data_IF_385548578512
#
_entry.id   IF_385548578512
#
_cell.length_a   1.000
_cell.length_b   1.000
_cell.length_c   1.000
_cell.angle_alpha   90.00
_cell.angle_beta   90.00
_cell.angle_gamma   90.00
#
_symmetry.space_group_name_H-M   'P 1'
#
loop_
_entity.id
_entity.type
_entity.pdbx_description
1 polymer ?
#
# COMPACT_ATOMS: atom_id res chain seq x y z
N UNK A 1 25.57 15.90 -8.98
CA UNK A 1 26.56 14.93 -9.59
C UNK A 1 25.62 13.84 -10.52
N UNK A 2 26.32 13.07 -11.51
CA UNK A 2 25.31 12.72 -12.28
C UNK A 2 25.21 11.05 -11.58
N UNK A 3 24.22 10.71 -11.83
CA UNK A 3 23.93 9.01 -11.77
C UNK A 3 23.97 8.29 -12.48
N UNK A 4 24.83 7.28 -12.95
CA UNK A 4 24.12 6.21 -13.86
C UNK A 4 23.34 5.13 -13.31
N UNK A 5 22.22 4.87 -13.90
CA UNK A 5 21.18 3.82 -13.99
C UNK A 5 21.24 2.42 -14.58
N UNK A 6 21.22 1.58 -14.52
CA UNK A 6 21.60 0.31 -15.56
C UNK A 6 20.68 -0.67 -15.00
N UNK A 7 19.48 -0.94 -16.50
CA UNK A 7 18.31 -1.66 -16.05
C UNK A 7 18.64 -2.50 -16.89
N UNK A 8 18.34 -4.07 -15.87
CA UNK A 8 18.73 -5.47 -16.65
C UNK A 8 17.56 -6.31 -16.79
N UNK A 9 17.79 -6.98 -18.13
CA UNK A 9 16.49 -8.04 -17.73
C UNK A 9 16.91 -9.24 -16.90
N UNK A 10 15.97 -9.84 -16.57
CA UNK A 10 16.06 -11.17 -15.84
C UNK A 10 16.16 -12.70 -16.64
N UNK A 11 16.65 -13.33 -16.31
CA UNK A 11 17.42 -14.39 -16.78
C UNK A 11 18.66 -14.47 -17.29
N UNK A 12 19.30 -13.58 -18.45
CA UNK A 12 20.43 -13.14 -18.92
C UNK A 12 21.35 -12.00 -19.02
N UNK A 13 20.69 -11.37 -17.88
CA UNK A 13 22.03 -10.07 -17.81
C UNK A 13 21.92 -9.42 -19.05
N UNK A 14 20.73 -9.32 -20.11
CA UNK A 14 20.79 -8.18 -20.76
C UNK A 14 20.29 -7.44 -20.67
N UNK A 15 21.01 -6.16 -20.99
CA UNK A 15 20.70 -4.67 -20.97
C UNK A 15 19.23 -4.40 -21.72
N UNK A 16 17.97 -4.15 -20.71
CA UNK A 16 17.18 -3.43 -21.31
C UNK A 16 16.85 -2.13 -21.95
N UNK A 17 16.87 -2.33 -23.35
CA UNK A 17 17.03 -1.14 -24.16
C UNK A 17 15.75 -0.40 -24.81
N UNK A 18 16.12 0.84 -24.75
CA UNK A 18 14.63 1.96 -25.20
C UNK A 18 13.98 1.54 -24.29
N UNK A 19 13.50 1.19 -22.69
CA UNK A 19 12.43 0.76 -22.16
C UNK A 19 11.74 2.07 -21.32
N UNK A 20 10.87 2.43 -21.58
CA UNK A 20 10.34 4.37 -21.35
C UNK A 20 10.21 3.60 -20.16
N UNK A 21 10.76 4.48 -19.37
CA UNK A 21 10.80 4.93 -17.86
C UNK A 21 10.17 5.99 -17.18
N UNK A 22 9.71 6.13 -16.29
CA UNK A 22 9.22 7.42 -15.98
C UNK A 22 10.21 7.59 -14.24
N UNK A 23 10.33 8.48 -13.94
CA UNK A 23 11.30 9.41 -12.79
C UNK A 23 10.47 10.32 -12.49
N UNK A 24 9.89 9.96 -11.19
CA UNK A 24 9.35 10.93 -9.85
C UNK A 24 10.41 11.05 -9.12
N UNK A 25 10.31 12.71 -8.92
CA UNK A 25 10.72 13.22 -7.65
C UNK A 25 9.98 14.08 -6.43
N UNK A 26 10.59 14.04 -4.99
CA UNK A 26 9.35 14.17 -4.13
C UNK A 26 9.00 15.96 -4.46
N UNK A 27 10.50 16.28 -4.61
CA UNK A 27 10.83 17.93 -4.82
C UNK A 27 9.78 18.50 -6.24
N UNK A 28 9.02 18.34 -6.25
CA UNK A 28 7.88 19.00 -7.31
C UNK A 28 7.17 17.96 -8.50
N UNK A 29 6.36 17.20 -8.12
CA UNK A 29 5.58 16.22 -9.36
C UNK A 29 6.19 16.23 -10.50
N UNK A 30 7.73 16.58 -11.16
CA UNK A 30 7.87 16.34 -11.76
C UNK A 30 8.27 15.02 -12.68
N UNK A 31 7.13 14.31 -12.95
CA UNK A 31 7.21 12.82 -13.90
C UNK A 31 7.85 13.15 -14.86
N UNK A 32 9.45 12.70 -15.16
CA UNK A 32 10.06 12.51 -16.63
C UNK A 32 10.45 11.52 -17.22
N UNK A 33 9.51 11.39 -18.25
CA UNK A 33 9.44 10.13 -19.20
C UNK A 33 10.93 10.26 -19.54
N UNK A 34 11.74 9.28 -19.71
CA UNK A 34 13.07 8.67 -20.05
C UNK A 34 12.90 7.43 -20.64
N UNK A 35 13.88 7.76 -21.13
CA UNK A 35 14.39 6.16 -21.92
C UNK A 35 15.71 5.68 -21.75
N UNK A 36 15.94 4.49 -21.62
CA UNK A 36 17.60 3.53 -21.13
C UNK A 36 18.13 3.47 -22.78
N UNK A 37 19.11 3.38 -23.16
CA UNK A 37 20.20 3.88 -24.20
C UNK A 37 19.89 2.48 -24.54
N UNK A 38 20.65 2.61 -25.61
CA UNK A 38 21.17 0.89 -26.53
C UNK A 38 22.02 -0.34 -25.61
N UNK A 39 22.64 0.33 -24.12
CA UNK A 39 23.39 -0.47 -23.52
C UNK A 39 22.60 -0.47 -22.34
N UNK A 40 21.03 -0.26 -21.99
CA UNK A 40 20.40 -0.10 -20.93
C UNK A 40 20.60 0.80 -20.00
N UNK A 41 21.10 1.82 -20.47
CA UNK A 41 22.01 3.32 -19.41
C UNK A 41 21.27 4.18 -19.57
N UNK A 42 20.74 4.83 -18.03
CA UNK A 42 20.08 6.06 -18.19
C UNK A 42 21.21 6.95 -17.14
N UNK A 43 21.04 8.22 -17.24
CA UNK A 43 21.86 9.54 -16.72
C UNK A 43 20.89 9.95 -16.04
N UNK A 44 20.98 10.37 -15.11
CA UNK A 44 20.00 11.44 -14.49
C UNK A 44 21.11 11.92 -13.06
N UNK A 45 20.29 13.48 -13.53
CA UNK A 45 21.35 14.31 -12.21
C UNK A 45 20.79 14.33 -10.83
N UNK A 46 21.29 14.76 -9.81
CA UNK A 46 20.61 14.40 -8.60
C UNK A 46 21.49 13.42 -7.77
N UNK A 47 22.09 12.99 -8.12
CA UNK A 47 22.70 11.62 -6.91
C UNK A 47 22.53 12.26 -5.42
N UNK A 48 21.87 11.80 -4.66
CA UNK A 48 21.73 11.00 -3.58
C UNK A 48 20.27 12.05 -2.88
N UNK A 49 19.12 12.19 -4.06
CA UNK A 49 17.63 12.70 -4.30
C UNK A 49 16.94 11.54 -3.95
N UNK A 50 15.58 11.66 -3.40
CA UNK A 50 14.64 10.31 -3.12
C UNK A 50 14.44 10.56 -4.65
N UNK A 51 14.36 9.49 -5.56
CA UNK A 51 13.69 8.98 -6.90
C UNK A 51 12.94 7.44 -6.87
N UNK A 52 11.76 8.09 -7.20
CA UNK A 52 10.73 6.73 -7.51
C UNK A 52 11.24 6.52 -8.91
N UNK A 53 11.31 4.79 -9.64
CA UNK A 53 12.04 4.63 -11.20
C UNK A 53 10.58 3.68 -10.96
N UNK A 54 10.11 4.14 -12.10
CA UNK A 54 8.44 3.42 -12.64
C UNK A 54 9.05 2.72 -14.18
N UNK A 55 8.39 1.28 -14.63
CA UNK A 55 8.18 0.93 -15.76
C UNK A 55 6.74 1.14 -16.05
N UNK A 56 6.25 1.35 -17.39
CA UNK A 56 5.15 1.61 -17.70
C UNK A 56 4.16 1.56 -16.43
N UNK A 57 4.28 2.47 -15.54
CA UNK A 57 3.50 2.93 -14.46
C UNK A 57 3.86 1.60 -12.84
N UNK A 58 4.97 0.87 -13.01
CA UNK A 58 5.05 0.06 -12.19
C UNK A 58 6.34 0.95 -11.10
N UNK A 59 6.44 0.87 -10.04
CA UNK A 59 7.67 1.28 -9.76
C UNK A 59 8.45 0.09 -9.36
N UNK A 60 9.97 0.24 -9.99
CA UNK A 60 10.61 -0.83 -10.07
C UNK A 60 12.08 0.13 -8.74
N UNK A 61 11.61 0.89 -8.83
CA UNK A 61 12.83 1.35 -7.44
C UNK A 61 12.55 2.59 -6.62
N UNK A 62 12.70 2.63 -5.69
CA UNK A 62 11.95 4.18 -5.22
C UNK A 62 13.42 3.93 -3.75
N UNK A 63 14.12 4.96 -3.66
CA UNK A 63 15.38 5.84 -3.00
C UNK A 63 16.15 6.30 -3.28
N UNK A 64 17.06 6.83 -2.46
CA UNK A 64 17.76 7.65 -2.76
C UNK A 64 18.75 7.62 -3.71
N UNK A 65 18.84 7.86 -4.50
CA UNK A 65 19.23 8.09 -6.17
C UNK A 65 21.14 8.08 -6.04
N UNK A 66 21.89 6.47 -6.27
CA UNK A 66 22.75 5.98 -5.78
C UNK A 66 23.76 6.79 -7.07
N UNK A 67 24.84 6.90 -7.09
CA UNK A 67 26.01 7.19 -7.82
C UNK A 67 25.97 6.13 -9.10
N UNK A 68 25.67 5.04 -8.45
CA UNK A 68 25.48 4.12 -9.39
C UNK A 68 24.31 3.08 -9.01
N UNK A 69 23.33 2.75 -9.68
CA UNK A 69 22.73 2.18 -9.37
C UNK A 69 22.07 0.97 -10.83
N UNK A 70 22.03 -0.29 -9.93
CA UNK A 70 21.63 -1.49 -10.71
C UNK A 70 20.51 -2.01 -10.69
N UNK A 71 19.34 -2.27 -11.70
CA UNK A 71 17.74 -2.24 -11.55
C UNK A 71 17.47 -3.44 -12.25
N UNK A 72 16.96 -5.08 -11.62
CA UNK A 72 16.43 -6.01 -12.65
C UNK A 72 15.29 -6.18 -12.46
N UNK A 73 14.59 -6.02 -14.39
CA UNK A 73 13.54 -6.04 -14.09
C UNK A 73 13.15 -7.82 -14.34
N UNK A 74 12.15 -8.52 -13.49
CA UNK A 74 11.97 -9.83 -13.47
C UNK A 74 10.76 -9.86 -15.06
N UNK A 75 11.31 -10.90 -16.25
CA UNK A 75 10.22 -10.90 -17.20
C UNK A 75 9.00 -11.73 -16.48
N UNK A 76 7.96 -11.40 -17.03
CA UNK A 76 6.88 -12.60 -16.61
C UNK A 76 6.43 -13.03 -18.28
N UNK A 77 7.23 -14.41 -17.92
CA UNK A 77 6.93 -15.20 -18.94
C UNK A 77 5.43 -15.58 -19.01
N UNK A 78 4.74 -15.63 -20.30
CA UNK A 78 2.99 -15.36 -20.69
C UNK A 78 2.54 -16.75 -20.15
N UNK A 79 0.99 -16.49 -19.79
CA UNK A 79 0.18 -17.44 -20.52
C UNK A 79 -1.37 -16.37 -20.51
N UNK A 80 -2.14 -15.98 -21.26
CA UNK A 80 -2.98 -15.40 -21.22
C UNK A 80 -4.61 -16.22 -20.75
N UNK A 81 -5.46 -15.22 -20.56
CA UNK A 81 -6.38 -15.11 -20.38
C UNK A 81 -7.26 -16.36 -19.13
N UNK A 82 -7.72 -15.31 -18.09
CA UNK A 82 -9.03 -15.71 -17.11
C UNK A 82 -8.60 -15.90 -16.16
N UNK A 83 -8.96 -15.15 -14.74
CA UNK A 83 -9.66 -15.67 -13.92
C UNK A 83 -8.66 -15.97 -12.58
N UNK A 84 -8.66 -15.22 -11.31
CA UNK A 84 -7.91 -15.74 -10.34
C UNK A 84 -6.39 -14.93 -9.75
N UNK A 85 -7.10 -14.29 -8.62
CA UNK A 85 -5.96 -13.71 -7.70
C UNK A 85 -5.47 -15.14 -7.20
N UNK A 86 -4.65 -15.87 -6.93
CA UNK A 86 -4.15 -14.78 -5.43
C UNK A 86 -1.98 -14.46 -5.64
N UNK A 87 -1.37 -13.55 -5.07
CA UNK A 87 -0.47 -13.02 -4.58
C UNK A 87 -0.15 -11.80 -4.01
N UNK A 88 -0.10 -11.79 -3.21
CA UNK A 88 1.07 -12.03 -1.84
C UNK A 88 1.81 -10.92 -1.89
N UNK A 89 1.59 -10.08 -0.79
CA UNK A 89 2.25 -8.70 -0.13
C UNK A 89 3.53 -8.14 -1.17
N UNK A 90 3.33 -7.35 -1.58
CA UNK A 90 4.69 -6.61 -2.21
C UNK A 90 4.30 -5.19 -1.75
N UNK A 91 5.01 -4.61 -0.94
CA UNK A 91 5.22 -3.41 -0.45
C UNK A 91 5.09 -1.82 -1.36
N UNK A 92 4.23 -1.62 -2.14
CA UNK A 92 4.01 -1.03 -2.81
C UNK A 92 3.14 0.35 -2.82
N UNK A 93 3.36 1.43 -2.66
CA UNK A 93 2.01 2.31 -2.57
C UNK A 93 0.88 2.02 -3.58
N UNK A 94 -0.67 1.95 -2.86
CA UNK A 94 -1.72 1.97 -3.67
C UNK A 94 -2.15 3.09 -4.53
N UNK A 95 -1.20 4.40 -4.43
CA UNK A 95 -1.77 5.38 -4.70
C UNK A 95 -1.60 5.55 -6.37
N UNK A 96 -2.75 6.48 -6.79
CA UNK A 96 -2.84 6.77 -8.36
C UNK A 96 -3.06 8.07 -8.65
N UNK A 97 -2.62 8.63 -10.05
CA UNK A 97 -2.42 10.29 -9.97
C UNK A 97 -3.36 10.99 -10.26
N UNK A 98 -4.90 10.71 -9.72
CA UNK A 98 -5.90 11.19 -9.64
C UNK A 98 -6.34 10.54 -8.15
N UNK A 99 -5.84 10.23 -7.54
CA UNK A 99 -5.97 9.55 -5.98
C UNK A 99 -6.11 11.01 -4.86
N UNK A 100 -6.98 11.53 -4.65
CA UNK A 100 -7.00 12.35 -3.41
C UNK A 100 -6.62 11.67 -2.12
N UNK A 101 -5.10 11.92 -1.84
CA UNK A 101 -4.25 11.53 -0.72
C UNK A 101 -4.47 12.50 0.55
N UNK A 102 -4.40 11.88 1.67
CA UNK A 102 -4.24 12.58 2.94
C UNK A 102 -3.24 12.59 3.66
N UNK A 103 -2.73 12.73 5.00
CA UNK A 103 -1.91 12.61 5.79
C UNK A 103 -2.20 12.18 7.28
N UNK A 104 -1.97 11.04 7.96
CA UNK A 104 -1.96 10.68 9.29
C UNK A 104 -0.41 11.08 9.73
N UNK A 105 -0.63 12.03 10.85
CA UNK A 105 1.01 12.14 11.76
C UNK A 105 0.85 11.48 13.05
N UNK A 106 2.19 10.53 12.68
CA UNK A 106 2.10 9.50 14.31
C UNK A 106 3.61 10.17 14.25
N UNK A 107 3.57 10.33 15.47
CA UNK A 107 5.03 10.59 16.61
C UNK A 107 5.58 11.79 15.55
N UNK A 108 5.09 12.38 14.46
CA UNK A 108 5.72 13.34 13.99
C UNK A 108 6.30 12.94 12.26
N UNK A 109 6.22 11.62 11.99
CA UNK A 109 5.84 11.07 10.78
C UNK A 109 5.07 11.48 9.96
N UNK A 110 4.37 11.51 8.57
CA UNK A 110 3.92 11.70 7.88
C UNK A 110 3.23 10.33 7.21
N UNK A 111 2.01 9.65 7.58
CA UNK A 111 2.02 8.41 6.82
C UNK A 111 0.54 8.80 6.00
N UNK A 112 0.74 8.37 4.58
CA UNK A 112 -0.16 8.49 3.57
C UNK A 112 -1.35 7.55 3.44
N UNK A 113 -2.49 8.33 3.97
CA UNK A 113 -3.69 7.63 3.52
C UNK A 113 -4.92 8.05 1.97
N UNK A 114 -5.85 6.98 1.68
CA UNK A 114 -6.48 7.81 0.34
C UNK A 114 -7.56 9.23 1.30
N UNK A 115 -8.51 9.47 0.55
CA UNK A 115 -9.83 10.31 1.05
C UNK A 115 -10.42 9.98 1.86
N UNK A 116 -10.45 8.71 1.68
CA UNK A 116 -11.18 7.81 2.89
C UNK A 116 -10.96 7.29 3.95
N UNK A 117 -9.44 7.64 4.34
CA UNK A 117 -8.14 7.24 5.46
C UNK A 117 -8.00 5.90 5.03
N UNK A 118 -7.77 5.21 4.15
CA UNK A 118 -7.17 3.70 3.89
C UNK A 118 -5.82 4.09 3.65
N UNK A 119 -5.08 3.56 4.67
CA UNK A 119 -3.73 3.15 3.86
C UNK A 119 -3.55 2.81 3.04
N UNK A 120 -1.99 3.92 2.34
CA UNK A 120 -1.39 3.58 1.11
C UNK A 120 -0.47 2.83 0.70
N UNK A 121 0.20 2.42 2.18
CA UNK A 121 1.63 1.96 2.42
C UNK A 121 1.13 1.08 3.64
N UNK A 122 0.66 -0.61 3.38
CA UNK A 122 -0.06 -1.51 4.22
C UNK A 122 1.35 -1.73 5.59
N UNK A 123 2.62 -1.67 4.79
CA UNK A 123 3.85 -1.60 5.18
C UNK A 123 4.14 -0.40 6.42
N UNK A 124 3.84 0.49 6.49
CA UNK A 124 3.66 1.76 7.35
C UNK A 124 2.39 1.95 8.88
N UNK A 125 1.77 0.75 8.57
CA UNK A 125 0.91 0.09 10.00
C UNK A 125 2.00 0.26 10.81
N UNK A 126 1.33 1.19 12.04
CA UNK A 126 1.47 0.70 12.91
C UNK A 126 0.52 1.17 14.14
N UNK A 127 0.62 0.77 15.89
CA UNK A 127 -0.88 1.26 16.37
C UNK A 127 -0.81 2.85 16.47
N UNK A 128 0.11 3.12 16.32
CA UNK A 128 0.07 4.66 16.54
C UNK A 128 -0.47 5.24 15.48
N UNK A 129 -0.24 4.86 13.77
CA UNK A 129 -1.34 5.27 12.66
C UNK A 129 -2.83 4.99 13.50
N UNK A 130 -2.58 3.81 13.76
CA UNK A 130 -4.47 3.10 14.35
C UNK A 130 -4.99 4.12 15.15
N UNK A 131 -4.16 4.66 16.20
CA UNK A 131 -4.64 5.85 17.33
C UNK A 131 -4.40 6.91 16.36
N UNK A 132 -3.97 7.52 15.77
CA UNK A 132 -3.83 9.05 14.99
C UNK A 132 -5.25 9.01 14.08
N UNK A 133 -5.37 8.05 13.51
CA UNK A 133 -6.31 7.70 12.21
C UNK A 133 -7.88 7.98 12.89
N UNK A 134 -7.84 7.03 14.11
CA UNK A 134 -9.06 7.00 15.50
C UNK A 134 -9.22 8.43 15.68
N UNK A 135 -8.57 9.00 15.95
CA UNK A 135 -8.60 10.74 16.81
C UNK A 135 -9.21 11.62 15.52
N UNK A 136 -8.43 11.22 14.92
CA UNK A 136 -9.16 12.14 13.09
C UNK A 136 -10.25 12.28 13.04
N UNK A 137 -10.61 10.87 12.99
CA UNK A 137 -12.63 10.29 12.80
C UNK A 137 -12.99 10.47 14.33
N UNK A 138 -12.65 10.72 15.35
CA UNK A 138 -13.82 11.33 16.53
C UNK A 138 -13.97 10.20 17.14
N UNK A 139 -13.12 9.06 17.11
CA UNK A 139 -13.28 7.68 17.56
C UNK A 139 -12.22 7.31 18.91
N UNK A 140 -12.58 6.94 20.27
CA UNK A 140 -11.69 6.54 20.95
C UNK A 140 -11.61 5.30 21.19
N UNK A 141 -10.57 4.50 20.93
CA UNK A 141 -10.28 2.98 20.68
C UNK A 141 -9.93 2.99 22.18
N UNK A 142 -11.30 1.79 22.63
CA UNK A 142 -11.27 0.89 23.73
C UNK A 142 -10.29 -0.42 22.85
N UNK A 143 -10.16 -1.09 24.36
CA UNK A 143 -10.26 -2.72 24.35
C UNK A 143 -10.58 -3.48 23.34
N UNK A 144 -12.03 -3.17 23.32
CA UNK A 144 -12.76 -3.74 22.01
C UNK A 144 -12.66 -4.00 20.69
N UNK A 145 -12.26 -2.20 20.25
CA UNK A 145 -11.77 -1.91 19.33
C UNK A 145 -10.16 -2.09 18.64
N UNK A 146 -9.47 -2.74 19.50
CA UNK A 146 -7.90 -3.11 19.86
C UNK A 146 -8.13 -4.42 19.23
N UNK A 147 -9.29 -5.25 19.82
CA UNK A 147 -9.95 -6.78 19.67
C UNK A 147 -10.25 -6.70 18.52
N UNK A 148 -10.72 -6.30 17.66
CA UNK A 148 -11.26 -6.08 16.30
C UNK A 148 -10.09 -5.64 15.38
N UNK A 149 -9.32 -4.93 15.84
CA UNK A 149 -8.23 -4.37 14.50
C UNK A 149 -7.40 -5.73 14.39
N UNK A 150 -7.22 -5.97 15.19
CA UNK A 150 -5.86 -7.20 15.41
C UNK A 150 -6.95 -7.98 15.16
N UNK A 151 -7.93 -8.93 15.27
CA UNK A 151 -8.40 -9.62 14.20
C UNK A 151 -8.66 -9.70 13.24
N UNK A 152 -8.89 -8.64 12.71
CA UNK A 152 -8.96 -8.35 11.24
C UNK A 152 -7.56 -8.52 10.43
N UNK A 153 -6.76 -8.14 11.27
CA UNK A 153 -5.21 -7.89 10.51
C UNK A 153 -4.52 -9.36 10.78
N UNK A 154 -5.09 -10.08 11.52
CA UNK A 154 -4.44 -11.75 11.99
C UNK A 154 -5.30 -12.58 10.43
N UNK A 155 -6.39 -11.88 10.32
CA UNK A 155 -7.78 -12.88 9.49
C UNK A 155 -7.09 -12.75 8.13
N UNK A 156 -6.60 -11.27 7.58
CA UNK A 156 -6.36 -11.05 6.37
C UNK A 156 -5.02 -11.55 6.27
N UNK A 157 -3.91 -11.39 7.31
CA UNK A 157 -2.26 -12.35 7.25
C UNK A 157 -2.75 -13.67 6.81
N UNK A 158 -3.71 -14.54 7.43
CA UNK A 158 -4.02 -16.10 7.34
C UNK A 158 -4.62 -15.93 6.17
N UNK A 159 -5.31 -15.63 5.44
CA UNK A 159 -6.54 -15.86 4.59
C UNK A 159 -6.36 -15.10 3.47
N UNK A 160 -5.41 -13.64 3.32
CA UNK A 160 -5.34 -12.79 2.27
C UNK A 160 -6.47 -12.35 1.51
N UNK A 161 -7.77 -11.99 1.94
CA UNK A 161 -9.10 -11.66 2.09
C UNK A 161 -9.48 -11.01 3.46
N UNK A 162 -10.42 -9.85 3.53
CA UNK A 162 -10.99 -9.12 4.32
C UNK A 162 -12.07 -10.22 5.19
N UNK A 163 -12.15 -9.84 6.33
CA UNK A 163 -12.97 -10.34 7.28
C UNK A 163 -14.59 -9.59 6.95
N UNK A 164 -15.84 -10.99 6.74
CA UNK A 164 -16.94 -10.44 6.32
C UNK A 164 -17.58 -10.07 7.54
N UNK A 165 -18.61 -9.13 7.88
CA UNK A 165 -19.35 -8.93 8.99
C UNK A 165 -19.46 -9.88 9.44
N UNK A 166 -20.59 -11.10 9.30
CA UNK A 166 -20.88 -12.32 9.45
C UNK A 166 -19.73 -13.03 10.55
N UNK A 167 -18.65 -13.18 9.40
CA UNK A 167 -17.58 -13.85 10.26
C UNK A 167 -16.98 -13.25 12.03
N UNK A 168 -16.96 -11.82 11.41
CA UNK A 168 -17.08 -11.22 12.40
C UNK A 168 -17.60 -11.32 13.81
N UNK A 169 -19.09 -11.27 13.18
CA UNK A 169 -20.14 -11.84 14.49
C UNK A 169 -19.90 -13.34 14.99
N UNK A 170 -19.92 -13.96 14.13
CA UNK A 170 -19.41 -15.88 14.49
C UNK A 170 -18.27 -15.72 15.42
N UNK A 171 -17.10 -14.79 15.02
CA UNK A 171 -16.04 -14.60 15.77
C UNK A 171 -16.27 -14.29 17.62
N UNK A 172 -16.85 -12.91 17.37
CA UNK A 172 -16.81 -12.18 18.69
C UNK A 172 -18.24 -12.52 19.48
N UNK A 173 -19.18 -13.44 18.45
CA UNK A 173 -19.73 -13.90 19.28
C UNK A 173 -19.14 -15.23 20.96
N UNK A 174 -18.72 -15.74 20.16
CA UNK A 174 -17.55 -17.04 21.28
C UNK A 174 -16.36 -16.30 21.97
N UNK A 175 -15.93 -15.01 21.93
CA UNK A 175 -15.06 -14.24 22.80
C UNK A 175 -15.57 -13.28 23.62
N UNK A 176 -16.54 -12.44 23.25
CA UNK A 176 -17.88 -11.56 23.97
C UNK A 176 -19.03 -11.71 23.92
N UNK A 177 -19.32 -13.02 23.95
CA UNK A 177 -21.06 -13.60 24.23
C UNK A 177 -21.81 -12.68 22.79
N UNK A 178 -23.28 -13.22 23.04
CA UNK A 178 -24.17 -13.24 22.07
C UNK A 178 -24.96 -11.70 22.30
N UNK A 179 -24.74 -10.95 23.07
CA UNK A 179 -24.74 -9.40 22.56
C UNK A 179 -23.62 -8.72 22.44
N UNK A 180 -22.75 -8.84 22.76
CA UNK A 180 -21.52 -8.11 22.53
C UNK A 180 -21.25 -8.38 21.37
N UNK A 181 -21.21 -9.72 20.40
CA UNK A 181 -20.93 -10.40 19.44
C UNK A 181 -22.13 -10.40 18.46
N UNK A 182 -22.75 -8.81 18.02
CA UNK A 182 -23.49 -8.83 17.50
C UNK A 182 -23.43 -7.62 16.29
N UNK A 183 -24.11 -7.19 15.24
CA UNK A 183 -24.32 -6.68 14.11
C UNK A 183 -24.24 -5.12 14.98
N UNK A 184 -25.29 -5.44 16.16
CA UNK A 184 -25.91 -4.07 16.06
C UNK A 184 -24.60 -3.40 17.35
N UNK A 185 -24.11 -4.04 18.45
CA UNK A 185 -23.20 -3.94 18.77
C UNK A 185 -21.43 -3.36 18.05
N UNK A 186 -21.14 -3.75 16.92
CA UNK A 186 -19.91 -4.16 16.38
C UNK A 186 -20.56 -2.48 15.51
N UNK A 187 -21.33 -2.48 15.17
CA UNK A 187 -21.46 -1.17 14.20
C UNK A 187 -21.58 -0.04 15.22
N UNK A 188 -21.73 -0.40 16.87
CA UNK A 188 -22.13 1.32 17.88
C UNK A 188 -20.14 1.77 18.14
N UNK A 189 -19.76 0.61 18.24
CA UNK A 189 -18.19 0.65 18.65
C UNK A 189 -17.93 1.44 17.21
N UNK A 190 -18.05 0.25 15.84
CA UNK A 190 -17.89 1.40 14.78
C UNK A 190 -18.61 2.27 14.10
N UNK A 191 -18.82 3.92 14.35
CA UNK A 191 -19.44 4.41 13.97
C UNK A 191 -19.68 4.81 12.47
N UNK A 192 -18.93 4.99 12.01
CA UNK A 192 -18.38 5.61 11.10
C UNK A 192 -18.20 4.12 9.69
N UNK A 193 -19.65 3.65 8.93
CA UNK A 193 -19.76 2.92 7.99
C UNK A 193 -19.55 1.27 8.41
N UNK A 194 -19.58 1.10 9.95
CA UNK A 194 -19.42 -0.59 10.91
C UNK A 194 -17.72 -0.72 10.54
N UNK A 195 -17.81 -1.91 11.73
CA UNK A 195 -16.41 -2.62 11.85
C UNK A 195 -15.91 -2.82 10.15
N UNK A 196 -16.67 -2.94 8.64
CA UNK A 196 -16.33 -3.68 7.61
C UNK A 196 -15.62 -1.86 6.92
N UNK A 197 -15.91 -1.09 7.40
CA UNK A 197 -15.24 0.24 6.71
C UNK A 197 -14.12 1.02 7.52
N UNK A 198 -14.64 1.20 8.87
CA UNK A 198 -14.15 1.91 9.71
C UNK A 198 -12.82 1.00 10.64
N UNK A 199 -13.26 -0.50 10.97
CA UNK A 199 -12.38 -1.60 11.17
C UNK A 199 -11.31 -1.77 10.16
N UNK A 200 -11.59 -1.67 9.06
CA UNK A 200 -10.61 -2.48 8.34
C UNK A 200 -9.51 -1.43 8.35
N UNK A 201 -10.14 0.27 7.89
CA UNK A 201 -8.83 1.21 7.67
C UNK A 201 -7.97 1.58 9.12
N UNK A 202 -8.74 1.33 10.36
CA UNK A 202 -7.75 1.47 11.62
C UNK A 202 -7.10 0.06 11.23
N UNK A 203 -7.37 -1.09 10.83
CA UNK A 203 -6.67 -2.40 11.17
C UNK A 203 -5.52 -2.14 9.95
N UNK A 204 -5.44 -0.56 8.83
CA UNK A 204 -4.12 -1.04 7.70
C UNK A 204 -4.26 -1.59 6.91
N UNK A 205 -5.99 -2.24 6.29
CA UNK A 205 -6.38 -2.99 5.25
C UNK A 205 -6.69 -2.36 4.20
N UNK A 206 -6.02 -2.36 3.30
CA UNK A 206 -6.52 -1.75 1.65
C UNK A 206 -7.74 -1.55 1.38
N UNK A 207 -8.32 -1.00 0.93
CA UNK A 207 -9.88 -0.42 0.18
C UNK A 207 -9.70 -1.90 -0.60
N UNK A 208 -10.47 -2.52 -0.75
CA UNK A 208 -11.17 -3.59 -1.62
C UNK A 208 -11.59 -3.18 -2.88
N UNK A 209 -11.21 -3.15 -4.28
CA UNK A 209 -11.30 -2.65 -5.59
C UNK A 209 -12.89 -3.39 -5.67
N UNK A 210 -13.97 -3.11 -5.52
CA UNK A 210 -15.39 -3.28 -5.82
C UNK A 210 -16.57 -3.78 -5.03
N UNK A 211 -17.01 -2.39 -4.56
CA UNK A 211 -18.43 -2.45 -3.72
C UNK A 211 -18.39 -0.84 -4.43
N UNK A 212 -19.77 -0.98 -5.77
CA UNK A 212 -20.26 -0.10 -6.10
C UNK A 212 -22.00 -0.43 -5.37
#
# INVERSE_FOLDING_TARGET
MPAVIRILLDGAGRPARRLPLTIAREAGFQEIAVQTDENGELRLEGAGEPVEILNAGRCIYSGPLKPELTITLLSEAGTGGRQGAPAGIGGGSVAYPSMQTDQVWVDGVPVETDSEGYIVRPDEWSEGFARALAEKEGLELTEEHWEVIYFLRDYYNRKHVQCTVRDMIKHFRKVWGREKGSNRYLHRIFPNGGPQKQGNRLAGLLRTKGEH
#
